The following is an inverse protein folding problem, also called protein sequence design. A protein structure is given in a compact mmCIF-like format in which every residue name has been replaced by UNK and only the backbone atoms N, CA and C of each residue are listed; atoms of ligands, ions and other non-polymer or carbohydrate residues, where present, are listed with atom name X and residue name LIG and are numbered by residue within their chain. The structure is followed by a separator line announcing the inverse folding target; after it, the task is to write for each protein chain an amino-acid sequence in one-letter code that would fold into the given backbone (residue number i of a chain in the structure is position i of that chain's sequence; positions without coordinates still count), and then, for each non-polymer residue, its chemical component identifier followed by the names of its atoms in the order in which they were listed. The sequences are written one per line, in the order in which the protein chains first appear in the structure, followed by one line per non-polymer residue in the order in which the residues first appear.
data_IF_391216755399
#
_entry.id   IF_391216755399
#
_cell.length_a   1.000
_cell.length_b   1.000
_cell.length_c   1.000
_cell.angle_alpha   90.00
_cell.angle_beta   90.00
_cell.angle_gamma   90.00
#
_symmetry.space_group_name_H-M   'P 1'
#
loop_
_entity.id
_entity.type
_entity.pdbx_description
1 polymer ?
#
# COMPACT_ATOMS: atom_id res chain seq x y z
N UNK A 1 -5.72 21.23 -9.04
CA UNK A 1 -5.81 19.33 -9.13
C UNK A 1 -7.01 19.29 -9.60
N UNK A 2 -6.72 18.49 -11.12
CA UNK A 2 -8.40 17.74 -11.00
C UNK A 2 -7.59 16.27 -11.08
N UNK A 3 -9.12 15.50 -11.36
CA UNK A 3 -9.03 13.91 -11.24
C UNK A 3 -7.90 13.46 -12.13
N UNK A 4 -7.77 13.84 -13.38
CA UNK A 4 -6.05 13.13 -14.00
C UNK A 4 -5.30 13.43 -13.00
N UNK A 5 -5.11 14.65 -13.00
CA UNK A 5 -3.66 15.47 -11.93
C UNK A 5 -3.94 14.64 -10.54
N UNK A 6 -4.94 14.14 -10.28
CA UNK A 6 -4.66 13.72 -8.95
C UNK A 6 -4.44 11.95 -9.27
N UNK A 7 -5.03 11.27 -10.44
CA UNK A 7 -4.62 9.91 -10.44
C UNK A 7 -3.22 9.70 -10.84
N UNK A 8 -2.76 10.81 -11.86
CA UNK A 8 -0.80 10.93 -12.02
C UNK A 8 0.06 11.24 -10.63
N UNK A 9 -0.80 11.77 -9.68
CA UNK A 9 0.37 11.63 -8.57
C UNK A 9 -0.32 10.20 -7.84
N UNK A 10 -1.55 9.97 -7.48
CA UNK A 10 -1.44 8.72 -7.02
C UNK A 10 -0.28 7.52 -7.76
N UNK A 11 -0.17 7.51 -9.44
CA UNK A 11 0.42 6.44 -9.78
C UNK A 11 2.19 7.01 -9.47
N UNK A 12 2.05 7.95 -8.88
CA UNK A 12 3.56 8.38 -8.79
C UNK A 12 4.14 7.96 -7.13
N UNK A 13 2.96 8.43 -6.45
CA UNK A 13 3.13 7.58 -5.20
C UNK A 13 3.28 5.88 -5.01
N UNK A 14 2.05 5.22 -5.98
CA UNK A 14 2.62 3.98 -5.72
C UNK A 14 4.21 3.72 -6.03
N UNK A 15 4.66 3.85 -6.98
CA UNK A 15 5.89 3.92 -7.42
C UNK A 15 6.99 3.99 -6.12
N UNK A 16 6.66 4.79 -5.15
CA UNK A 16 7.54 5.18 -4.14
C UNK A 16 7.18 4.14 -2.78
N UNK A 17 5.75 3.43 -3.47
CA UNK A 17 5.77 2.24 -1.97
C UNK A 17 6.97 1.15 -1.81
N UNK A 18 7.98 1.02 -2.82
CA UNK A 18 9.05 0.13 -2.38
C UNK A 18 9.84 0.37 -1.52
N UNK A 19 10.16 1.49 -0.99
CA UNK A 19 10.75 2.16 -0.12
C UNK A 19 9.98 2.25 1.25
N UNK A 20 8.65 2.84 1.34
CA UNK A 20 8.02 2.94 2.69
C UNK A 20 7.60 1.04 2.65
N UNK A 21 8.20 -0.02 1.96
CA UNK A 21 7.97 -1.20 2.40
C UNK A 21 9.35 -1.91 3.16
N UNK A 22 10.59 -1.49 2.69
CA UNK A 22 11.70 -1.23 3.30
C UNK A 22 11.52 -1.06 4.50
N UNK A 23 10.95 0.53 5.01
CA UNK A 23 11.27 0.39 6.06
C UNK A 23 9.93 -0.34 6.76
N UNK A 24 8.68 -0.58 6.17
CA UNK A 24 7.71 -1.23 7.41
C UNK A 24 8.16 -2.18 7.56
N UNK A 25 9.22 -3.43 6.68
CA UNK A 25 9.40 -4.70 6.97
C UNK A 25 10.70 -4.52 8.26
N UNK A 26 11.10 -3.37 8.22
CA UNK A 26 12.68 -3.35 9.04
C UNK A 26 12.03 -3.13 10.75
N UNK A 27 11.85 -2.00 10.27
CA UNK A 27 10.92 -1.24 11.85
C UNK A 27 9.70 -2.16 12.34
N UNK A 28 8.72 -1.94 11.70
CA UNK A 28 6.74 -1.62 11.89
C UNK A 28 6.71 -3.13 11.68
N UNK A 29 6.94 -4.08 10.97
CA UNK A 29 6.87 -5.53 10.53
C UNK A 29 6.96 -6.30 12.27
N UNK A 30 8.58 -6.14 13.17
CA UNK A 30 8.80 -6.80 13.70
C UNK A 30 7.90 -6.50 14.94
N UNK A 31 7.33 -5.60 15.47
CA UNK A 31 6.82 -5.09 15.78
C UNK A 31 5.26 -5.31 16.09
N UNK A 32 4.92 -5.50 15.03
CA UNK A 32 3.50 -6.12 15.00
C UNK A 32 3.54 -7.39 15.07
N UNK A 33 4.72 -7.88 14.11
CA UNK A 33 4.25 -9.43 14.37
C UNK A 33 4.39 -10.10 15.81
N UNK A 34 5.15 -9.49 16.79
CA UNK A 34 5.16 -9.98 17.99
C UNK A 34 3.75 -9.86 18.40
N UNK A 35 3.06 -8.81 18.61
CA UNK A 35 1.52 -8.34 19.17
C UNK A 35 0.69 -9.40 18.39
N UNK A 36 0.73 -9.44 17.52
CA UNK A 36 -0.90 -9.85 16.68
C UNK A 36 -0.47 -11.44 15.93
N UNK A 37 0.63 -11.65 15.70
CA UNK A 37 1.09 -13.12 15.45
C UNK A 37 0.08 -13.28 14.54
N UNK A 38 0.41 -12.99 13.07
CA UNK A 38 -0.85 -13.27 11.56
C UNK A 38 -0.49 -14.72 11.11
N UNK A 39 -1.56 -15.28 10.70
CA UNK A 39 -1.10 -16.41 10.93
C UNK A 39 -0.66 -16.21 8.97
N UNK A 40 -1.06 -15.32 8.28
CA UNK A 40 -0.81 -15.45 7.19
C UNK A 40 -0.04 -13.63 6.83
N UNK A 41 1.26 -13.79 7.08
CA UNK A 41 2.00 -12.99 7.38
C UNK A 41 2.13 -11.96 5.80
N UNK A 42 2.15 -12.48 4.71
CA UNK A 42 2.48 -11.95 3.65
C UNK A 42 1.09 -11.26 3.44
N UNK A 43 -0.15 -11.17 3.00
CA UNK A 43 -1.54 -10.83 3.40
C UNK A 43 -1.70 -9.65 4.14
N UNK A 44 -1.17 -10.21 5.56
CA UNK A 44 -0.84 -8.62 6.41
C UNK A 44 -0.26 -8.07 6.17
N UNK A 45 0.92 -7.97 5.91
CA UNK A 45 1.95 -7.11 5.35
C UNK A 45 1.58 -6.48 3.98
N UNK A 46 0.67 -6.81 3.22
CA UNK A 46 0.25 -5.73 1.74
C UNK A 46 -1.17 -5.15 2.46
N UNK A 47 -1.62 -5.72 3.23
CA UNK A 47 -3.27 -5.76 3.27
C UNK A 47 -2.99 -4.32 4.22
N UNK A 48 -1.47 -4.12 5.53
CA UNK A 48 -1.31 -2.74 6.04
C UNK A 48 -1.07 -1.94 5.28
N UNK A 49 -0.14 -1.96 4.25
CA UNK A 49 0.80 -0.89 3.00
C UNK A 49 -0.58 -0.45 2.27
N UNK A 50 -1.15 -1.39 1.73
CA UNK A 50 -1.87 -1.26 0.43
C UNK A 50 -3.58 -0.31 1.11
N UNK A 51 -3.74 -0.83 2.50
CA UNK A 51 -4.94 -0.39 3.14
C UNK A 51 -4.87 0.97 2.94
N UNK A 52 -3.54 1.62 3.88
CA UNK A 52 -3.26 2.63 4.45
C UNK A 52 -3.41 3.77 3.34
N UNK A 53 -2.91 3.59 2.00
CA UNK A 53 -2.81 4.20 0.91
C UNK A 53 -4.18 4.54 0.35
N UNK A 54 -4.99 3.78 0.41
CA UNK A 54 -6.67 3.68 -0.21
C UNK A 54 -6.91 4.86 0.84
N UNK A 55 -7.15 4.72 2.10
CA UNK A 55 -7.60 5.75 2.85
C UNK A 55 -6.80 7.13 2.52
N UNK A 56 -5.38 7.00 2.54
CA UNK A 56 -4.75 8.39 2.01
C UNK A 56 -4.92 8.81 1.24
N UNK A 57 -4.63 8.07 -0.36
CA UNK A 57 -5.86 9.03 -1.08
C UNK A 57 -7.18 9.15 -0.92
N UNK A 58 -8.20 8.86 -0.61
CA UNK A 58 -9.39 9.04 0.05
C UNK A 58 -9.46 10.34 0.51
N UNK A 59 -8.67 10.62 2.15
CA UNK A 59 -8.51 11.39 2.86
C UNK A 59 -7.42 12.53 2.01
N UNK A 60 -6.65 12.53 1.09
CA UNK A 60 -5.71 13.70 0.52
C UNK A 60 -6.89 14.82 -0.65
N UNK A 61 -8.12 13.50 -1.26
CA UNK A 61 -8.88 13.87 -2.60
C UNK A 61 -9.49 15.04 -1.42
N UNK A 62 -10.04 14.59 -0.15
CA UNK A 62 -11.25 14.83 0.24
C UNK A 62 -10.70 16.36 1.10
N UNK A 63 -9.88 16.70 1.28
CA UNK A 63 -8.76 17.52 2.01
C UNK A 63 -8.70 18.84 0.75
N UNK A 64 -8.39 18.51 -0.30
CA UNK A 64 -7.81 19.13 -1.68
C UNK A 64 -9.01 19.79 -2.46
N UNK A 65 -10.43 18.86 -2.65
CA UNK A 65 -11.55 19.36 -3.51
C UNK A 65 -12.94 19.27 -2.58
N UNK A 66 -12.31 19.26 -1.35
CA UNK A 66 -13.59 19.24 -0.38
C UNK A 66 -15.02 18.17 -0.75
N UNK A 67 -15.02 16.59 -1.61
CA UNK A 67 -15.93 15.97 -2.41
C UNK A 67 -15.24 14.80 -2.37
N UNK A 68 -16.03 13.66 -1.97
CA UNK A 68 -15.27 12.29 -2.03
C UNK A 68 -15.22 12.17 -3.10
N UNK A 69 -14.26 11.05 -3.67
CA UNK A 69 -13.74 10.28 -4.78
C UNK A 69 -15.18 9.71 -5.60
N UNK A 70 -15.17 10.39 -6.95
CA UNK A 70 -15.83 9.52 -7.66
C UNK A 70 -15.73 8.10 -8.12
N UNK A 71 -16.88 6.95 -8.43
CA UNK A 71 -16.62 5.38 -8.61
C UNK A 71 -15.89 5.27 -9.60
N UNK A 72 -15.80 5.97 -10.43
CA UNK A 72 -14.60 6.30 -11.88
C UNK A 72 -13.21 6.28 -11.27
N UNK A 73 -12.83 7.27 -10.56
CA UNK A 73 -11.55 7.58 -10.17
C UNK A 73 -11.17 6.94 -9.18
N UNK A 74 -12.02 6.39 -8.42
CA UNK A 74 -11.88 5.31 -7.13
C UNK A 74 -11.25 3.67 -7.70
N UNK A 75 -12.15 3.38 -8.96
CA UNK A 75 -12.22 1.93 -9.85
C UNK A 75 -10.62 2.26 -10.28
N UNK A 76 -10.29 3.16 -10.57
CA UNK A 76 -8.52 3.72 -11.35
C UNK A 76 -7.63 3.46 -10.43
N UNK A 77 -7.95 3.66 -9.14
CA UNK A 77 -7.07 3.96 -8.05
C UNK A 77 -6.93 2.24 -7.65
N UNK A 78 -8.17 1.94 -7.50
CA UNK A 78 -8.26 0.47 -6.98
C UNK A 78 -7.11 -0.11 -7.87
N UNK A 79 -7.28 -0.21 -9.03
CA UNK A 79 -6.59 -0.94 -10.59
C UNK A 79 -5.12 -0.87 -10.01
N UNK A 80 -4.80 0.02 -10.25
CA UNK A 80 -3.17 1.21 -9.90
C UNK A 80 -2.67 0.15 -8.42
N UNK A 81 -3.73 0.01 -7.68
CA UNK A 81 -3.22 -0.86 -5.64
C UNK A 81 -3.00 -2.02 -6.74
N UNK A 82 -4.04 -2.77 -7.40
CA UNK A 82 -3.90 -3.80 -7.47
C UNK A 82 -2.63 -4.00 -8.12
N UNK A 83 -2.16 -3.45 -9.49
CA UNK A 83 -1.30 -3.80 -10.09
C UNK A 83 0.55 -3.42 -9.54
N UNK A 84 0.14 -2.73 -8.29
CA UNK A 84 0.98 -2.96 -7.25
C UNK A 84 1.37 -3.47 -6.43
N UNK A 85 0.19 -4.38 -6.21
CA UNK A 85 -0.17 -5.51 -4.96
C UNK A 85 0.95 -7.38 -5.28
N UNK A 86 1.22 -7.06 -7.01
CA UNK A 86 1.72 -8.47 -7.36
C UNK A 86 3.50 -7.90 -7.29
N UNK A 87 3.76 -7.05 -7.16
CA UNK A 87 5.07 -6.21 -7.36
C UNK A 87 5.57 -6.54 -5.66
N UNK A 88 4.66 -6.10 -5.08
CA UNK A 88 5.01 -5.60 -3.42
C UNK A 88 4.82 -7.32 -2.71
N UNK A 89 4.14 -8.24 -3.46
CA UNK A 89 3.92 -9.56 -3.09
C UNK A 89 4.98 -10.51 -3.17
N UNK A 90 6.02 -10.05 -4.18
CA UNK A 90 6.91 -10.79 -4.50
C UNK A 90 8.49 -10.15 -3.49
N UNK A 91 8.11 -8.97 -3.12
CA UNK A 91 9.30 -9.11 -1.94
C UNK A 91 9.02 -9.03 -0.42
N UNK A 92 7.75 -9.16 -0.71
CA UNK A 92 7.25 -9.90 0.79
C UNK A 92 7.88 -11.02 1.13
N UNK A 93 7.36 -11.91 -0.07
CA UNK A 93 7.31 -13.18 -0.02
C UNK A 93 9.08 -13.59 0.03
N UNK A 94 9.99 -12.89 -0.88
CA UNK A 94 11.27 -13.15 -0.82
C UNK A 94 12.06 -12.57 0.85
N UNK A 95 11.55 -11.69 1.37
CA UNK A 95 11.78 -11.24 3.14
C UNK A 95 11.65 -12.09 3.81
N UNK A 96 9.99 -12.97 3.65
CA UNK A 96 9.71 -13.98 4.95
C UNK A 96 10.32 -15.12 4.27
N UNK A 97 10.77 -15.33 3.17
CA UNK A 97 11.76 -16.81 2.65
C UNK A 97 13.08 -16.76 3.40
N UNK A 98 13.83 -14.92 3.17
CA UNK A 98 15.02 -15.12 3.98
C UNK A 98 15.30 -15.14 5.29
N UNK A 99 14.05 -14.70 6.27
CA UNK A 99 13.99 -14.62 7.39
C UNK A 99 13.62 -15.77 8.05
N UNK A 100 13.17 -16.75 7.47
CA UNK A 100 12.75 -18.19 7.88
C UNK A 100 13.94 -19.26 8.20
N UNK A 101 14.87 -18.70 6.56
CA UNK A 101 16.44 -19.29 6.42
C UNK A 101 17.32 -18.66 7.41
N UNK A 102 17.28 -18.06 8.32
CA UNK A 102 18.03 -17.90 9.78
C UNK A 102 17.84 -18.09 11.04
#
# INVERSE_FOLDING_TARGET
MNDEEFFEFVKHDLKGIEGDLNGFLEVYYPMLRSSWNPQNESDFIIGWLLGSKEQEYSTTYFHKHNKRLGMELLYRIHQEITRNKEQIQKRVTAYLEEKVSE
#
